data_IF_670135889084
#
_entry.id   IF_670135889084
#
_cell.length_a   1.000
_cell.length_b   1.000
_cell.length_c   1.000
_cell.angle_alpha   90.00
_cell.angle_beta   90.00
_cell.angle_gamma   90.00
#
_symmetry.space_group_name_H-M   'P 1'
#
loop_
_entity.id
_entity.type
_entity.pdbx_description
1 polymer ?
#
# COMPACT_ATOMS: atom_id res chain seq x y z
N UNK A 1 -4.71 23.28 0.23
CA UNK A 1 -5.69 22.54 1.03
C UNK A 1 -7.14 22.77 1.79
N UNK A 2 -8.42 22.40 1.61
CA UNK A 2 -9.18 23.94 1.81
C UNK A 2 -9.61 24.65 2.45
N UNK A 3 -8.58 24.52 3.37
CA UNK A 3 -8.72 25.29 4.51
C UNK A 3 -7.77 26.56 4.08
N UNK A 4 -6.97 26.42 3.41
CA UNK A 4 -5.70 27.46 2.78
C UNK A 4 -6.70 28.03 1.45
N UNK A 5 -7.44 28.05 1.07
CA UNK A 5 -7.93 28.99 -0.14
C UNK A 5 -8.39 30.31 0.60
N UNK A 6 -8.16 30.56 1.95
CA UNK A 6 -9.24 31.41 2.66
C UNK A 6 -8.11 32.86 2.41
N UNK A 7 -8.76 33.77 2.66
CA UNK A 7 -8.16 35.13 3.33
C UNK A 7 -7.11 35.22 4.30
N UNK A 8 -5.94 35.06 4.45
CA UNK A 8 -4.85 34.75 5.80
C UNK A 8 -5.38 35.78 6.90
N UNK A 9 -6.32 36.60 6.98
CA UNK A 9 -7.13 37.37 7.91
C UNK A 9 -7.97 36.41 8.91
N UNK A 10 -8.50 36.15 7.56
CA UNK A 10 -10.20 35.20 8.38
C UNK A 10 -9.38 33.81 9.11
N UNK A 11 -8.29 33.14 8.59
CA UNK A 11 -7.43 32.06 9.54
C UNK A 11 -7.56 32.25 11.19
N UNK A 12 -7.62 33.26 11.55
CA UNK A 12 -7.11 33.37 13.07
C UNK A 12 -8.14 34.09 13.56
N UNK A 13 -9.52 34.57 12.74
CA UNK A 13 -10.86 35.18 13.15
C UNK A 13 -12.08 34.25 13.70
N UNK A 14 -12.51 34.58 14.81
CA UNK A 14 -13.34 33.64 15.40
C UNK A 14 -14.63 34.28 15.04
N UNK A 15 -15.52 32.55 14.63
CA UNK A 15 -16.47 33.10 14.02
C UNK A 15 -17.81 33.72 15.34
N UNK A 16 -19.02 33.63 14.81
CA UNK A 16 -19.99 34.01 16.79
C UNK A 16 -20.36 33.20 17.52
N UNK A 17 -19.85 31.66 17.26
CA UNK A 17 -19.71 30.61 18.54
C UNK A 17 -18.56 31.09 19.01
N UNK A 18 -17.47 31.93 18.36
CA UNK A 18 -15.59 31.94 19.35
C UNK A 18 -14.75 30.88 18.64
N UNK A 19 -15.54 30.27 17.50
CA UNK A 19 -14.23 29.54 17.06
C UNK A 19 -13.67 29.76 15.76
N UNK A 20 -12.30 29.22 15.70
CA UNK A 20 -11.20 29.84 14.09
C UNK A 20 -12.33 28.66 13.35
N UNK A 21 -11.82 28.91 11.95
CA UNK A 21 -12.17 28.31 11.31
C UNK A 21 -11.78 27.04 10.41
N UNK A 22 -10.35 26.65 11.52
CA UNK A 22 -10.14 24.82 11.74
C UNK A 22 -10.66 24.19 12.52
N UNK A 23 -11.15 24.97 14.08
CA UNK A 23 -11.55 24.41 14.61
C UNK A 23 -12.78 24.04 13.90
N UNK A 24 -13.88 24.91 13.78
CA UNK A 24 -15.08 24.78 12.84
C UNK A 24 -15.24 23.25 12.11
N UNK A 25 -14.00 23.91 11.30
CA UNK A 25 -13.73 22.31 9.97
C UNK A 25 -13.19 21.16 11.15
N UNK A 26 -13.15 20.84 11.75
CA UNK A 26 -12.34 19.76 12.55
C UNK A 26 -13.46 19.23 13.30
N UNK A 27 -14.53 20.06 13.76
CA UNK A 27 -15.44 19.44 14.44
C UNK A 27 -16.13 19.10 13.90
N UNK A 28 -16.94 20.05 12.39
CA UNK A 28 -18.16 19.60 11.45
C UNK A 28 -17.61 17.85 10.84
N UNK A 29 -15.81 17.42 10.12
CA UNK A 29 -15.40 17.03 9.87
C UNK A 29 -14.81 15.44 11.18
N UNK A 30 -15.17 15.54 12.28
CA UNK A 30 -15.03 14.77 13.41
C UNK A 30 -15.50 13.25 12.50
N UNK A 31 -16.69 13.09 11.85
CA UNK A 31 -17.20 12.17 11.41
C UNK A 31 -16.20 11.18 10.68
N UNK A 32 -16.14 11.78 9.57
CA UNK A 32 -16.06 11.92 8.21
C UNK A 32 -14.12 11.19 8.38
N UNK A 33 -13.87 11.69 9.58
CA UNK A 33 -12.39 10.98 9.72
C UNK A 33 -11.85 9.99 10.70
N UNK A 34 -12.87 9.85 11.44
CA UNK A 34 -13.23 8.68 11.86
C UNK A 34 -13.93 7.23 10.88
N UNK A 35 -14.51 7.27 9.77
CA UNK A 35 -14.76 6.85 8.99
C UNK A 35 -14.08 6.46 7.61
N UNK A 36 -13.31 7.78 7.41
CA UNK A 36 -11.89 7.10 6.69
C UNK A 36 -10.91 6.57 7.53
N UNK A 37 -10.91 7.02 8.83
CA UNK A 37 -9.75 5.66 9.08
C UNK A 37 -10.10 4.00 9.35
N UNK A 38 -11.39 4.37 9.86
CA UNK A 38 -12.01 2.79 9.53
C UNK A 38 -12.22 2.12 8.11
N UNK A 39 -12.21 2.53 6.99
CA UNK A 39 -11.91 2.73 5.92
C UNK A 39 -10.75 2.32 5.82
N UNK A 40 -10.06 2.89 6.00
CA UNK A 40 -8.34 3.06 5.56
C UNK A 40 -7.68 1.52 5.86
N UNK A 41 -8.26 1.49 7.57
CA UNK A 41 -8.06 0.57 7.99
C UNK A 41 -8.76 -1.03 7.87
N UNK A 42 -9.65 -0.65 7.29
CA UNK A 42 -10.43 -2.60 6.80
C UNK A 42 -9.64 -2.39 4.96
N UNK A 43 -9.51 -1.87 4.65
CA UNK A 43 -8.56 -1.89 3.14
C UNK A 43 -7.23 -2.18 3.63
N UNK A 44 -6.64 -1.73 4.32
CA UNK A 44 -5.11 -2.00 4.65
C UNK A 44 -5.43 -3.19 5.53
N UNK A 45 -6.20 -4.03 5.64
CA UNK A 45 -6.36 -5.66 6.50
C UNK A 45 -6.62 -6.18 5.26
N UNK A 46 -7.53 -6.01 4.61
CA UNK A 46 -8.00 -6.79 3.46
C UNK A 46 -6.28 -7.11 2.50
N UNK A 47 -5.82 -5.95 2.04
CA UNK A 47 -4.50 -6.11 1.66
C UNK A 47 -3.35 -7.17 1.97
N UNK A 48 -3.42 -6.86 3.73
CA UNK A 48 -2.43 -7.64 4.24
C UNK A 48 -2.70 -8.69 4.22
N UNK A 49 -3.82 -9.40 4.45
CA UNK A 49 -4.26 -10.74 4.27
C UNK A 49 -3.77 -11.72 2.58
N UNK A 50 -4.36 -10.56 1.66
CA UNK A 50 -3.77 -10.75 0.45
C UNK A 50 -1.80 -11.10 -0.14
N UNK A 51 -1.60 -10.30 0.77
CA UNK A 51 -0.54 -10.31 0.53
C UNK A 51 0.17 -11.29 1.08
N UNK A 52 0.18 -11.17 2.41
CA UNK A 52 0.50 -12.64 3.09
C UNK A 52 0.33 -13.94 2.46
N UNK A 53 -0.86 -14.36 1.94
CA UNK A 53 -1.15 -15.21 0.64
C UNK A 53 -0.19 -15.07 -0.55
N UNK A 54 -0.13 -14.23 -1.21
CA UNK A 54 1.46 -14.24 -1.81
C UNK A 54 2.52 -14.46 -1.79
N UNK A 55 3.05 -13.93 -0.31
CA UNK A 55 4.19 -14.17 0.09
C UNK A 55 4.12 -15.25 0.49
N UNK A 56 2.98 -16.39 0.88
CA UNK A 56 3.17 -17.95 1.12
C UNK A 56 3.62 -18.89 -0.20
N UNK A 57 2.72 -18.37 -1.59
CA UNK A 57 2.76 -19.02 -2.94
C UNK A 57 4.12 -18.76 -3.35
N UNK A 58 5.00 -17.69 -3.22
CA UNK A 58 5.76 -17.11 -3.64
C UNK A 58 7.21 -17.83 -2.83
N UNK A 59 7.28 -17.82 -1.48
CA UNK A 59 8.31 -18.77 -0.85
C UNK A 59 7.84 -20.46 -1.51
N UNK A 60 6.95 -20.46 -1.45
CA UNK A 60 7.02 -22.23 -2.42
C UNK A 60 7.32 -22.20 -3.92
N UNK A 61 7.16 -21.07 -4.45
CA UNK A 61 7.86 -21.37 -5.56
C UNK A 61 9.01 -21.20 -5.95
N UNK A 62 9.56 -20.31 -4.97
CA UNK A 62 11.23 -20.20 -5.14
C UNK A 62 11.83 -21.29 -4.31
N UNK A 63 11.34 -21.98 -3.81
CA UNK A 63 11.51 -24.03 -3.72
C UNK A 63 11.56 -24.72 -4.40
N UNK A 64 10.51 -24.28 -5.17
CA UNK A 64 9.89 -25.71 -6.12
C UNK A 64 10.18 -25.05 -7.49
N UNK A 65 11.72 -24.52 -7.64
CA UNK A 65 11.72 -23.99 -8.98
C UNK A 65 11.67 -25.15 -10.09
N UNK A 66 10.92 -24.84 -11.49
CA UNK A 66 10.99 -26.00 -11.97
C UNK A 66 11.99 -26.08 -12.85
N UNK A 67 12.81 -27.10 -13.09
CA UNK A 67 14.07 -27.59 -13.20
C UNK A 67 14.96 -27.56 -12.28
N UNK A 68 14.91 -26.93 -11.05
CA UNK A 68 16.22 -26.84 -9.96
C UNK A 68 17.25 -26.32 -10.63
N UNK A 69 17.97 -26.23 -9.70
CA UNK A 69 19.43 -25.59 -9.38
C UNK A 69 20.55 -26.19 -10.24
N UNK A 70 21.25 -26.14 -11.11
CA UNK A 70 22.98 -26.18 -11.35
C UNK A 70 23.65 -26.44 -10.01
N UNK A 71 23.88 -28.28 -9.69
CA UNK A 71 24.81 -28.55 -8.69
C UNK A 71 25.85 -28.00 -8.64
N UNK A 72 26.55 -27.46 -9.85
CA UNK A 72 28.07 -26.83 -10.16
C UNK A 72 27.40 -25.48 -9.41
N UNK A 73 27.23 -24.51 -9.96
CA UNK A 73 27.39 -23.35 -9.94
C UNK A 73 26.01 -22.70 -8.91
N UNK A 74 24.82 -23.35 -8.76
CA UNK A 74 23.87 -23.11 -7.43
C UNK A 74 23.21 -22.12 -8.89
N UNK A 75 22.64 -21.88 -9.91
CA UNK A 75 22.00 -21.20 -10.54
C UNK A 75 20.83 -22.51 -11.17
N UNK A 76 19.42 -21.87 -10.78
CA UNK A 76 18.64 -22.01 -12.08
C UNK A 76 18.51 -22.96 -13.25
N UNK A 77 18.44 -23.39 -13.60
CA UNK A 77 18.67 -24.43 -14.66
C UNK A 77 17.96 -23.65 -16.17
N UNK A 78 16.68 -23.32 -15.83
CA UNK A 78 16.23 -22.34 -16.91
C UNK A 78 16.28 -21.14 -16.70
N UNK A 79 17.34 -20.12 -15.94
CA UNK A 79 17.68 -19.17 -15.96
C UNK A 79 18.00 -18.65 -17.69
N UNK A 80 18.32 -19.08 -18.29
CA UNK A 80 19.15 -18.37 -19.78
C UNK A 80 17.46 -18.80 -20.53
N UNK A 81 16.60 -19.06 -20.40
CA UNK A 81 14.99 -19.28 -21.10
C UNK A 81 14.48 -18.06 -20.59
N UNK A 82 14.35 -17.11 -21.93
CA UNK A 82 13.32 -15.73 -21.71
C UNK A 82 11.86 -16.22 -20.97
N UNK A 83 11.29 -16.92 -21.06
CA UNK A 83 9.89 -17.35 -20.37
C UNK A 83 10.22 -17.46 -19.02
N UNK A 84 11.25 -18.09 -18.18
CA UNK A 84 11.73 -18.44 -17.11
C UNK A 84 12.23 -16.40 -16.07
N UNK A 85 12.85 -16.08 -17.12
CA UNK A 85 13.72 -15.09 -16.45
C UNK A 85 12.22 -13.47 -16.74
N UNK A 86 11.19 -13.59 -17.88
CA UNK A 86 10.11 -12.91 -17.47
C UNK A 86 9.28 -13.07 -16.49
N UNK A 87 9.20 -14.73 -15.88
CA UNK A 87 8.43 -14.91 -14.87
C UNK A 87 8.75 -14.69 -13.55
N UNK A 88 10.28 -14.52 -13.47
CA UNK A 88 10.65 -13.82 -11.86
C UNK A 88 10.45 -12.84 -11.40
N UNK A 89 11.07 -12.02 -13.71
CA UNK A 89 10.47 -10.52 -12.69
C UNK A 89 9.35 -10.24 -12.72
N UNK A 90 8.27 -10.93 -13.35
CA UNK A 90 7.19 -10.94 -13.03
C UNK A 90 6.55 -11.07 -11.71
N UNK A 91 6.93 -12.05 -11.13
CA UNK A 91 6.55 -12.14 -9.40
C UNK A 91 7.22 -11.58 -8.91
N UNK A 92 8.43 -10.90 -8.92
CA UNK A 92 8.99 -9.81 -7.80
C UNK A 92 8.54 -8.88 -8.06
N UNK A 93 7.97 -8.04 -9.30
CA UNK A 93 6.93 -6.61 -9.69
C UNK A 93 5.88 -7.04 -8.52
N UNK A 94 5.01 -8.45 -8.61
CA UNK A 94 4.04 -9.06 -8.27
C UNK A 94 4.29 -8.49 -6.61
N UNK A 95 5.12 -8.78 -5.94
CA UNK A 95 5.50 -8.85 -4.57
C UNK A 95 5.25 -7.80 -4.03
N UNK A 96 6.04 -6.94 -4.78
CA UNK A 96 6.79 -5.13 -4.21
C UNK A 96 5.32 -4.34 -4.52
N UNK A 97 4.47 -4.94 -5.65
CA UNK A 97 2.94 -3.79 -5.70
C UNK A 97 2.28 -4.73 -4.35
N UNK A 98 2.16 -6.04 -4.21
CA UNK A 98 1.33 -6.48 -3.23
C UNK A 98 1.83 -6.22 -1.97
N UNK A 99 3.17 -5.74 -1.21
CA UNK A 99 3.16 -5.41 -0.40
C UNK A 99 2.90 -3.16 -0.21
N UNK A 100 3.21 -3.28 -0.97
CA UNK A 100 2.76 -1.56 -1.63
C UNK A 100 1.30 -1.38 -1.03
N UNK A 101 0.41 -2.08 -1.48
CA UNK A 101 -0.95 -1.75 -1.54
C UNK A 101 -1.90 -2.34 -0.18
#
# INVERSE_FOLDING_TARGET
EVEDTGIPQIKESNNCDGMKPRELFTKNHKELVKEGERWMKGTASSCTVVGALIITIMFAAAFTIPGGNNGQTGFPIFLHKKLFTAFIVSDAISLFSSTTS
#
